data_IF_393633336144
#
_entry.id   IF_393633336144
#
_cell.length_a   1.000
_cell.length_b   1.000
_cell.length_c   1.000
_cell.angle_alpha   90.00
_cell.angle_beta   90.00
_cell.angle_gamma   90.00
#
_symmetry.space_group_name_H-M   'P 1'
#
loop_
_entity.id
_entity.type
_entity.pdbx_description
1 polymer ?
#
# COMPACT_ATOMS: atom_id res chain seq x y z
N UNK A 1 -27.47 -14.48 26.21
CA UNK A 1 -26.48 -14.18 25.07
C UNK A 1 -26.31 -12.53 24.84
N UNK A 2 -25.26 -12.24 24.96
CA UNK A 2 -24.73 -10.76 24.81
C UNK A 2 -24.38 -10.91 23.40
N UNK A 3 -24.98 -9.94 22.81
CA UNK A 3 -24.59 -9.80 21.30
C UNK A 3 -23.39 -8.53 21.54
N UNK A 4 -22.36 -9.61 21.19
CA UNK A 4 -20.44 -9.03 21.06
C UNK A 4 -21.06 -7.26 19.76
N UNK A 5 -20.33 -6.74 20.21
CA UNK A 5 -20.14 -5.73 19.68
C UNK A 5 -19.30 -5.81 18.65
N UNK A 6 -19.12 -5.30 17.47
CA UNK A 6 -18.37 -5.25 16.34
C UNK A 6 -17.24 -4.32 16.15
N UNK A 7 -17.54 -3.78 17.67
CA UNK A 7 -16.21 -2.65 18.10
C UNK A 7 -15.16 -3.62 18.65
N UNK A 8 -15.29 -4.90 19.38
CA UNK A 8 -13.91 -5.22 20.06
C UNK A 8 -13.63 -6.36 19.14
N UNK A 9 -13.78 -5.83 17.99
CA UNK A 9 -13.00 -6.93 16.84
C UNK A 9 -11.22 -6.19 17.06
N UNK A 10 -10.00 -7.07 16.89
CA UNK A 10 -9.07 -6.27 16.87
C UNK A 10 -8.55 -5.66 15.38
N UNK A 11 -9.14 -5.49 14.41
CA UNK A 11 -8.54 -4.76 13.95
C UNK A 11 -9.88 -3.37 13.56
N UNK A 12 -10.62 -3.12 14.79
CA UNK A 12 -11.66 -2.32 14.49
C UNK A 12 -11.11 -0.84 14.97
N UNK A 13 -10.31 -1.11 16.35
CA UNK A 13 -9.30 0.08 16.98
C UNK A 13 -9.01 0.97 15.66
N UNK A 14 -9.48 1.64 15.30
CA UNK A 14 -9.68 2.81 14.62
C UNK A 14 -8.06 3.92 15.85
N UNK A 15 -7.12 3.45 16.25
CA UNK A 15 -6.11 4.40 16.63
C UNK A 15 -6.31 5.97 15.87
N UNK A 16 -6.95 6.59 16.14
CA UNK A 16 -7.11 8.05 15.91
C UNK A 16 -5.56 8.50 15.71
N UNK A 17 -4.75 8.48 14.68
CA UNK A 17 -3.61 8.64 14.64
C UNK A 17 -3.62 10.71 14.79
N UNK A 18 -2.92 11.04 15.64
CA UNK A 18 -2.93 12.36 16.32
C UNK A 18 -2.25 12.78 14.55
N UNK A 19 -2.62 13.73 13.95
CA UNK A 19 -2.18 13.99 13.15
C UNK A 19 -0.83 14.77 13.23
N UNK A 20 0.81 14.57 13.66
CA UNK A 20 1.69 15.18 14.31
C UNK A 20 1.80 16.21 12.80
N UNK A 21 2.12 17.29 13.51
CA UNK A 21 2.21 18.82 12.82
C UNK A 21 3.24 18.48 12.15
N UNK A 22 3.38 18.05 10.78
CA UNK A 22 4.87 18.26 10.05
C UNK A 22 5.74 19.26 10.40
N UNK A 23 6.86 18.89 10.33
CA UNK A 23 7.79 19.97 11.07
C UNK A 23 7.90 21.02 9.84
N UNK A 24 7.57 22.50 10.32
CA UNK A 24 7.92 23.97 9.35
C UNK A 24 9.44 23.24 8.86
N UNK A 25 9.82 23.21 7.24
CA UNK A 25 10.95 23.09 6.60
C UNK A 25 11.44 24.59 6.47
N UNK A 26 12.93 24.88 7.25
CA UNK A 26 13.60 26.00 7.29
C UNK A 26 13.67 26.41 5.51
N UNK A 27 12.92 26.25 4.58
CA UNK A 27 13.60 26.59 3.37
C UNK A 27 12.60 27.86 2.75
N UNK A 28 13.31 28.08 1.84
CA UNK A 28 12.69 29.23 0.96
C UNK A 28 11.79 29.62 0.74
N UNK A 29 10.67 30.37 1.01
CA UNK A 29 9.63 30.44 0.70
C UNK A 29 9.54 31.38 -0.48
N UNK A 30 8.37 31.56 -1.43
CA UNK A 30 7.80 32.43 -2.47
C UNK A 30 6.19 32.99 -2.08
N UNK A 31 6.17 33.85 -2.32
CA UNK A 31 5.28 34.86 -2.07
C UNK A 31 4.29 34.98 -2.99
N UNK A 32 3.36 34.76 -3.60
CA UNK A 32 2.53 34.32 -4.78
C UNK A 32 0.58 35.13 -4.47
N UNK A 33 1.00 36.29 -5.28
CA UNK A 33 -0.80 36.65 -4.66
C UNK A 33 -1.04 37.06 -2.84
N UNK A 34 -0.29 37.32 -1.89
CA UNK A 34 -0.49 37.01 -0.60
C UNK A 34 -0.67 35.50 0.33
N UNK A 35 -0.17 34.65 -0.97
CA UNK A 35 -0.36 33.22 -0.19
C UNK A 35 1.69 32.89 0.18
N UNK A 36 1.58 32.06 0.95
CA UNK A 36 3.34 31.84 1.27
C UNK A 36 3.22 30.30 0.37
N UNK A 37 4.47 29.96 -0.89
CA UNK A 37 4.31 28.77 -1.16
C UNK A 37 5.80 28.54 -0.66
N UNK A 38 6.00 27.31 -0.17
CA UNK A 38 7.63 26.53 0.12
C UNK A 38 7.75 26.20 -1.38
N UNK A 39 8.86 26.72 -1.95
CA UNK A 39 9.79 25.92 -2.74
C UNK A 39 10.05 24.87 -2.43
N UNK A 40 9.07 23.74 -3.20
CA UNK A 40 9.29 22.25 -3.02
C UNK A 40 10.37 22.37 -3.63
N UNK A 41 11.75 22.49 -4.13
CA UNK A 41 13.15 21.76 -4.92
C UNK A 41 12.68 20.34 -4.19
N UNK A 42 12.50 19.68 -5.57
CA UNK A 42 12.66 18.04 -5.36
C UNK A 42 14.44 17.98 -4.37
N UNK A 43 14.51 17.61 -3.83
CA UNK A 43 15.79 16.86 -3.16
C UNK A 43 15.96 15.66 -4.35
N UNK A 44 15.89 16.26 -5.71
CA UNK A 44 16.24 15.19 -6.28
C UNK A 44 17.87 14.54 -5.95
N UNK A 45 18.00 13.64 -5.39
CA UNK A 45 19.01 13.03 -4.81
C UNK A 45 19.64 12.11 -5.95
N UNK A 46 20.69 13.15 -6.57
CA UNK A 46 21.63 12.92 -8.00
C UNK A 46 21.88 11.47 -7.94
N UNK A 47 22.30 10.84 -6.56
CA UNK A 47 22.54 9.54 -6.50
C UNK A 47 21.55 8.78 -6.67
N UNK A 48 20.41 8.71 -6.59
CA UNK A 48 19.46 7.82 -6.64
C UNK A 48 18.24 8.19 -7.01
N UNK A 49 18.01 8.94 -8.07
CA UNK A 49 16.88 9.17 -9.76
C UNK A 49 16.99 8.60 -10.72
N UNK A 50 18.08 8.74 -11.05
CA UNK A 50 18.40 7.98 -12.83
C UNK A 50 18.24 6.41 -12.80
N UNK A 51 17.27 5.52 -12.63
CA UNK A 51 17.12 4.24 -12.66
C UNK A 51 17.80 4.42 -14.90
N UNK A 52 18.47 3.57 -14.72
CA UNK A 52 18.86 3.47 -16.29
C UNK A 52 18.01 2.60 -17.06
N UNK A 53 17.63 2.51 -18.34
CA UNK A 53 16.43 1.64 -19.14
C UNK A 53 16.65 0.46 -18.69
N UNK A 54 18.03 -0.22 -18.38
CA UNK A 54 18.30 -1.55 -18.47
C UNK A 54 17.52 -1.54 -16.96
N UNK A 55 17.89 -1.19 -15.97
CA UNK A 55 17.45 -1.01 -14.36
C UNK A 55 15.59 -0.88 -14.59
N UNK A 56 15.01 0.11 -15.17
CA UNK A 56 13.73 -0.14 -15.55
C UNK A 56 13.16 -1.26 -16.23
N UNK A 57 13.88 -1.90 -16.81
CA UNK A 57 13.30 -3.32 -17.57
C UNK A 57 13.40 -4.28 -16.98
N UNK A 58 14.38 -4.62 -16.04
CA UNK A 58 14.22 -5.94 -14.84
C UNK A 58 13.96 -5.36 -13.96
N UNK A 59 13.59 -4.19 -13.61
CA UNK A 59 12.07 -4.09 -12.37
C UNK A 59 11.32 -4.20 -12.92
N UNK A 60 10.63 -4.08 -14.16
CA UNK A 60 9.19 -4.21 -14.92
C UNK A 60 9.00 -5.81 -15.01
N UNK A 61 10.40 -6.54 -15.17
CA UNK A 61 10.55 -8.03 -15.28
C UNK A 61 10.08 -8.55 -14.06
N UNK A 62 10.58 -8.23 -13.07
CA UNK A 62 10.70 -8.72 -11.72
C UNK A 62 8.96 -8.40 -11.18
N UNK A 63 8.67 -6.96 -11.66
CA UNK A 63 7.18 -7.19 -11.33
C UNK A 63 5.97 -8.19 -12.00
N UNK A 64 6.25 -8.38 -13.33
CA UNK A 64 5.37 -8.96 -13.86
C UNK A 64 5.58 -10.31 -13.50
N UNK A 65 6.75 -11.04 -12.96
CA UNK A 65 7.31 -12.24 -12.63
C UNK A 65 6.12 -12.26 -10.99
N UNK A 66 6.61 -11.31 -9.75
CA UNK A 66 5.46 -11.09 -8.74
C UNK A 66 3.80 -11.20 -8.99
N UNK A 67 3.20 -10.63 -10.20
CA UNK A 67 2.25 -10.62 -10.60
C UNK A 67 1.90 -12.12 -10.96
N UNK A 68 2.32 -12.69 -11.82
CA UNK A 68 1.95 -13.98 -12.21
C UNK A 68 2.19 -15.20 -11.29
N UNK A 69 3.11 -14.82 -10.13
CA UNK A 69 3.09 -15.61 -8.80
C UNK A 69 2.41 -15.38 -7.74
N UNK A 70 1.21 -14.12 -7.62
CA UNK A 70 -0.12 -13.71 -6.62
C UNK A 70 -0.52 -14.31 -6.94
N UNK A 71 -1.50 -14.48 -8.78
CA UNK A 71 -2.26 -15.26 -9.33
C UNK A 71 -2.19 -16.41 -9.44
N UNK A 72 -0.94 -17.15 -9.34
CA UNK A 72 -0.96 -18.72 -9.28
C UNK A 72 -1.41 -19.09 -8.00
N UNK A 73 -1.27 -18.25 -7.05
CA UNK A 73 -1.10 -18.55 -5.52
C UNK A 73 -2.86 -18.20 -5.48
N UNK A 74 -3.40 -17.12 -5.77
CA UNK A 74 -4.67 -16.79 -6.10
C UNK A 74 -5.74 -18.39 -6.54
N UNK A 75 -5.26 -18.86 -7.55
CA UNK A 75 -5.90 -19.63 -8.18
C UNK A 75 -5.76 -21.25 -7.45
N UNK A 76 -4.77 -21.52 -7.00
CA UNK A 76 -4.65 -22.73 -6.09
C UNK A 76 -5.59 -22.59 -4.53
N UNK A 77 -5.70 -21.32 -3.92
CA UNK A 77 -6.49 -21.06 -2.76
C UNK A 77 -7.98 -21.24 -3.09
N UNK A 78 -8.23 -20.78 -4.66
CA UNK A 78 -9.61 -20.81 -5.30
C UNK A 78 -9.97 -22.27 -5.04
N UNK A 79 -8.89 -22.85 -5.60
CA UNK A 79 -9.40 -24.18 -5.51
C UNK A 79 -9.67 -24.63 -5.07
N UNK A 80 -8.63 -24.78 -3.89
CA UNK A 80 -8.64 -25.30 -2.31
C UNK A 80 -10.15 -25.18 -1.65
N UNK A 81 -10.64 -23.46 -1.76
CA UNK A 81 -11.86 -23.63 -1.33
C UNK A 81 -13.03 -23.63 -2.13
N UNK A 82 -12.98 -24.44 -3.16
CA UNK A 82 -13.64 -25.47 -4.20
C UNK A 82 -14.01 -26.76 -3.58
N UNK A 83 -12.63 -26.83 -3.36
CA UNK A 83 -12.42 -28.25 -2.72
C UNK A 83 -13.19 -28.87 -1.26
N UNK A 84 -13.27 -27.67 -0.89
CA UNK A 84 -13.60 -27.73 0.69
C UNK A 84 -14.72 -27.32 1.08
N UNK A 85 -15.75 -26.40 0.12
CA UNK A 85 -17.14 -25.87 -0.02
C UNK A 85 -18.14 -27.43 -0.75
N UNK A 86 -17.16 -28.06 -1.74
CA UNK A 86 -17.71 -29.72 -2.05
C UNK A 86 -17.63 -30.56 -1.02
N UNK A 87 -16.92 -30.71 -0.22
CA UNK A 87 -16.83 -31.96 1.10
C UNK A 87 -17.38 -31.26 1.80
N UNK A 88 -18.24 -29.99 2.16
CA UNK A 88 -18.55 -29.51 3.24
C UNK A 88 -20.09 -29.40 3.08
N UNK A 89 -20.48 -29.80 1.49
CA UNK A 89 -21.66 -30.14 1.29
C UNK A 89 -21.85 -31.21 0.93
N UNK A 90 -20.94 -32.35 0.58
CA UNK A 90 -21.66 -33.79 0.69
C UNK A 90 -21.36 -34.30 1.95
N UNK A 91 -21.02 -33.68 3.22
CA UNK A 91 -20.90 -34.11 4.80
C UNK A 91 -21.89 -33.63 5.55
N UNK A 92 -23.02 -32.83 4.73
CA UNK A 92 -24.41 -32.59 5.27
C UNK A 92 -25.61 -33.34 4.62
#
# INVERSE_FOLDING_TARGET
MRRGSFADLPFTKSERRERQAAPVPDGPVTRVAGRDYLQETSRHDARNTALTPAEQKVLEQRRLEAVEARQAESDANFAAALRLGAALKSGR
#
